data_IF_620064371329
#
_entry.id   IF_620064371329
#
_cell.length_a   1.000
_cell.length_b   1.000
_cell.length_c   1.000
_cell.angle_alpha   90.00
_cell.angle_beta   90.00
_cell.angle_gamma   90.00
#
_symmetry.space_group_name_H-M   'P 1'
#
loop_
_entity.id
_entity.type
_entity.pdbx_description
1 polymer ?
#
# COMPACT_ATOMS: atom_id res chain seq x y z
N UNK A 1 14.53 18.60 -10.82
CA UNK A 1 13.10 19.27 -10.80
C UNK A 1 12.59 18.75 -9.53
N UNK A 2 11.70 19.31 -8.87
CA UNK A 2 10.85 19.22 -7.88
C UNK A 2 10.26 17.86 -7.83
N UNK A 3 10.21 16.63 -7.17
CA UNK A 3 9.33 15.81 -6.81
C UNK A 3 8.12 16.03 -6.24
N UNK A 4 7.24 15.50 -6.46
CA UNK A 4 6.62 15.45 -5.07
C UNK A 4 5.33 13.76 -4.83
N UNK A 5 5.65 13.60 -3.83
CA UNK A 5 5.41 12.16 -3.28
C UNK A 5 3.77 11.97 -2.21
N UNK A 6 3.13 10.58 -2.68
CA UNK A 6 2.20 10.65 -1.78
C UNK A 6 2.37 9.07 -1.39
N UNK A 7 2.40 9.54 0.25
CA UNK A 7 2.85 7.91 0.65
C UNK A 7 1.29 7.29 1.31
N UNK A 8 0.89 5.88 0.82
CA UNK A 8 -0.09 5.17 1.13
C UNK A 8 0.11 3.80 2.02
N UNK A 9 -0.12 3.86 3.35
CA UNK A 9 0.19 3.05 3.89
C UNK A 9 -0.64 1.74 3.69
N UNK A 10 -0.67 0.81 4.07
CA UNK A 10 -1.24 -0.97 4.02
C UNK A 10 -2.26 -0.79 5.32
N UNK A 11 -2.86 -1.97 5.15
CA UNK A 11 -3.98 -2.55 6.18
C UNK A 11 -3.33 -2.68 7.56
N UNK A 12 -4.30 -1.91 8.26
CA UNK A 12 -3.80 -2.12 10.21
C UNK A 12 -3.23 -0.98 10.35
N UNK A 13 -2.67 -0.22 9.29
CA UNK A 13 -1.60 0.98 9.96
C UNK A 13 -2.08 2.17 9.77
N UNK A 14 -1.44 2.74 9.46
CA UNK A 14 -1.51 4.82 9.25
C UNK A 14 -0.33 4.83 9.02
N UNK A 15 -0.66 6.34 8.46
CA UNK A 15 0.88 7.51 8.22
C UNK A 15 2.20 7.34 8.92
N UNK A 16 2.02 6.86 10.19
CA UNK A 16 3.16 6.34 11.13
C UNK A 16 4.25 5.30 10.62
N UNK A 17 3.75 4.78 9.38
CA UNK A 17 4.46 3.38 9.30
C UNK A 17 5.74 3.71 8.53
N UNK A 18 5.71 5.67 7.60
CA UNK A 18 6.46 6.02 7.15
C UNK A 18 7.42 6.64 7.89
N UNK A 19 7.42 6.74 8.67
CA UNK A 19 8.44 7.59 9.35
C UNK A 19 10.05 7.69 9.26
N UNK A 20 10.16 6.60 9.31
CA UNK A 20 11.58 6.06 8.62
C UNK A 20 12.13 6.70 7.10
N UNK A 21 10.71 6.70 6.65
CA UNK A 21 10.95 6.94 4.75
C UNK A 21 10.74 8.26 4.58
N UNK A 22 9.72 9.01 5.28
CA UNK A 22 9.63 10.13 4.75
C UNK A 22 10.11 11.08 4.82
N UNK A 23 11.15 11.48 6.05
CA UNK A 23 11.69 12.35 5.60
C UNK A 23 13.47 12.86 4.91
N UNK A 24 13.64 11.30 4.44
CA UNK A 24 14.66 10.60 3.81
C UNK A 24 14.29 11.24 1.97
N UNK A 25 12.90 11.08 1.80
CA UNK A 25 12.74 11.89 0.51
C UNK A 25 12.08 12.96 0.08
N UNK A 26 11.75 13.63 1.54
CA UNK A 26 11.75 14.85 1.61
C UNK A 26 13.20 15.96 1.27
N UNK A 27 14.10 15.47 0.88
CA UNK A 27 15.48 15.86 0.67
C UNK A 27 15.44 16.11 -0.57
N UNK A 28 14.70 14.75 -1.34
CA UNK A 28 14.25 15.64 -2.93
C UNK A 28 13.35 16.07 -3.42
N UNK A 29 12.25 16.43 -2.69
CA UNK A 29 10.61 16.81 -3.16
C UNK A 29 10.11 17.05 -1.72
N UNK A 30 8.37 17.23 -2.13
CA UNK A 30 7.28 17.20 -1.83
C UNK A 30 7.17 16.19 -0.95
N UNK A 31 6.33 15.52 0.21
CA UNK A 31 6.16 14.36 0.95
C UNK A 31 4.93 14.76 1.60
N UNK A 32 3.81 14.07 1.19
CA UNK A 32 2.77 14.11 1.76
C UNK A 32 2.31 12.67 1.97
N UNK A 33 2.15 12.04 3.29
CA UNK A 33 1.57 11.29 3.94
C UNK A 33 0.68 11.06 4.80
N UNK A 34 -0.86 10.89 4.41
CA UNK A 34 -2.21 10.71 4.94
C UNK A 34 -2.16 9.31 5.89
N UNK A 35 -3.02 9.42 7.20
CA UNK A 35 -4.06 8.23 7.13
C UNK A 35 -5.49 8.34 6.50
N UNK A 36 -5.03 7.20 5.93
CA UNK A 36 -5.94 6.45 4.91
C UNK A 36 -7.89 6.90 6.21
N UNK A 37 -8.72 7.07 5.24
CA UNK A 37 -9.97 6.65 6.69
C UNK A 37 -10.56 5.79 6.97
N UNK A 38 -10.98 6.08 8.07
CA UNK A 38 -11.11 4.67 9.20
C UNK A 38 -9.96 4.42 9.99
N UNK A 39 -8.96 4.65 9.72
CA UNK A 39 -8.06 4.40 10.55
C UNK A 39 -7.22 5.82 11.46
N UNK A 40 -6.16 5.83 12.22
CA UNK A 40 -5.25 6.59 12.80
C UNK A 40 -6.78 7.68 13.08
N UNK A 41 -6.11 9.21 12.49
CA UNK A 41 -6.60 10.64 13.21
C UNK A 41 -8.20 10.68 12.08
N UNK A 42 -8.27 10.10 11.23
CA UNK A 42 -9.67 9.50 10.57
C UNK A 42 -10.45 8.33 11.11
N UNK A 43 -10.92 8.18 11.92
CA UNK A 43 -12.13 7.34 13.04
C UNK A 43 -13.08 7.55 11.72
N UNK A 44 -13.97 8.14 11.44
CA UNK A 44 -15.33 7.98 11.55
C UNK A 44 -16.15 7.47 10.62
N UNK A 45 -15.71 6.47 9.78
CA UNK A 45 -16.07 6.36 8.34
C UNK A 45 -16.93 5.11 8.54
N UNK A 46 -16.47 4.28 9.41
CA UNK A 46 -17.27 2.68 9.49
C UNK A 46 -18.95 2.87 9.76
N UNK A 47 -19.49 2.00 9.59
CA UNK A 47 -19.35 1.12 8.96
C UNK A 47 -19.47 1.09 7.14
N UNK A 48 -19.61 2.42 6.77
CA UNK A 48 -19.75 2.47 5.58
C UNK A 48 -18.50 3.17 4.57
N UNK A 49 -17.43 3.06 4.87
CA UNK A 49 -16.31 3.17 3.90
C UNK A 49 -16.44 2.32 3.42
N UNK A 50 -16.18 2.47 2.06
CA UNK A 50 -16.09 2.20 0.25
C UNK A 50 -14.62 2.80 -0.26
N UNK A 51 -13.98 1.67 -0.73
CA UNK A 51 -13.65 2.21 -1.77
C UNK A 51 -13.98 3.72 -2.51
N UNK A 52 -14.71 3.95 -3.29
CA UNK A 52 -14.89 5.24 -3.92
C UNK A 52 -15.03 6.33 -2.98
N UNK A 53 -15.32 6.23 -1.55
CA UNK A 53 -15.20 7.06 -0.25
C UNK A 53 -13.58 7.26 -0.06
N UNK A 54 -12.83 6.68 0.04
CA UNK A 54 -11.43 6.57 0.27
C UNK A 54 -11.20 7.01 -1.22
N UNK A 55 -11.18 6.89 -2.32
CA UNK A 55 -10.97 7.65 -3.44
C UNK A 55 -11.31 9.48 -2.95
N UNK A 56 -12.67 9.51 -3.03
CA UNK A 56 -12.61 10.76 -2.89
C UNK A 56 -12.05 11.54 -1.46
N UNK A 57 -11.80 10.74 -0.53
CA UNK A 57 -11.15 11.92 0.37
C UNK A 57 -9.91 12.10 0.11
N UNK A 58 -8.94 11.29 -0.85
CA UNK A 58 -7.16 11.08 -1.08
C UNK A 58 -7.48 11.76 -2.53
N UNK A 59 -8.25 11.71 -3.66
CA UNK A 59 -7.95 12.56 -4.39
C UNK A 59 -7.63 13.98 -4.05
N UNK A 60 -8.04 15.10 -3.19
CA UNK A 60 -7.46 16.27 -3.07
C UNK A 60 -5.73 16.54 -2.53
N UNK A 61 -5.49 15.36 -2.27
CA UNK A 61 -3.98 14.87 -1.85
C UNK A 61 -3.27 14.81 -3.33
N UNK A 62 -3.84 13.76 -4.10
CA UNK A 62 -2.78 13.75 -5.55
C UNK A 62 -2.62 15.01 -5.83
N UNK A 63 -3.62 15.91 -6.29
CA UNK A 63 -3.98 16.74 -6.87
C UNK A 63 -2.90 17.77 -6.42
N UNK A 64 -1.70 18.83 -7.15
CA UNK A 64 -0.73 19.62 -7.16
C UNK A 64 -0.35 20.06 -7.68
N UNK A 65 1.39 21.26 -7.79
CA UNK A 65 1.93 21.81 -8.52
C UNK A 65 2.43 20.88 -9.60
N UNK A 66 2.64 19.69 -9.58
CA UNK A 66 3.46 18.81 -10.50
C UNK A 66 2.64 17.66 -10.21
N UNK A 67 2.52 16.81 -11.77
CA UNK A 67 2.42 15.81 -11.11
C UNK A 67 2.72 14.60 -9.95
N UNK A 68 2.01 13.85 -9.17
CA UNK A 68 2.53 13.00 -8.14
C UNK A 68 2.64 11.87 -8.42
N UNK A 69 4.09 11.20 -7.88
CA UNK A 69 4.28 9.85 -7.31
C UNK A 69 3.23 9.72 -6.44
N UNK A 70 2.95 8.31 -6.58
CA UNK A 70 2.14 7.83 -5.45
C UNK A 70 3.10 6.09 -4.88
N UNK A 71 3.55 6.47 -3.59
CA UNK A 71 4.19 4.78 -3.05
C UNK A 71 2.99 4.12 -2.62
N UNK A 72 2.40 3.16 -2.59
CA UNK A 72 1.30 2.67 -2.23
C UNK A 72 1.87 1.09 -1.69
N UNK A 73 1.60 0.59 -0.11
CA UNK A 73 1.93 -0.42 0.16
C UNK A 73 0.92 -1.58 0.25
N UNK A 74 0.69 -2.34 0.04
CA UNK A 74 -0.05 -3.87 0.52
C UNK A 74 -1.42 -4.05 -0.09
N UNK A 75 -2.06 -3.93 0.98
CA UNK A 75 -4.05 -3.77 0.55
C UNK A 75 -4.05 -2.60 -0.27
N UNK A 76 -3.51 -1.72 0.10
CA UNK A 76 -4.30 -0.19 -0.65
C UNK A 76 -3.55 -0.45 -2.25
N UNK A 77 -2.59 -1.19 -2.76
CA UNK A 77 -2.59 -1.18 -4.41
C UNK A 77 -3.77 -0.72 -5.08
N UNK A 78 -5.11 -1.55 -4.39
CA UNK A 78 -6.46 -1.22 -5.37
C UNK A 78 -6.92 0.21 -5.15
N UNK A 79 -6.31 0.85 -4.15
CA UNK A 79 -6.94 2.53 -4.17
C UNK A 79 -5.66 3.13 -5.01
N UNK A 80 -4.69 3.37 -4.79
CA UNK A 80 -3.74 3.61 -5.94
C UNK A 80 -4.12 3.58 -7.14
N UNK A 81 -4.59 2.11 -7.24
CA UNK A 81 -5.27 1.85 -8.74
C UNK A 81 -6.62 2.56 -9.49
N UNK A 82 -7.39 2.86 -8.15
CA UNK A 82 -8.25 3.76 -8.36
C UNK A 82 -8.52 4.85 -8.50
N UNK A 83 -7.39 5.96 -7.56
CA UNK A 83 -6.48 7.28 -7.86
C UNK A 83 -6.10 7.63 -9.37
N UNK A 84 -5.38 5.92 -9.49
CA UNK A 84 -4.90 6.18 -11.08
C UNK A 84 -6.12 6.36 -11.98
N UNK A 85 -7.15 5.51 -12.23
CA UNK A 85 -7.95 5.54 -12.50
C UNK A 85 -9.35 6.71 -13.00
N UNK A 86 -8.94 7.49 -11.80
CA UNK A 86 -10.13 8.57 -12.09
C UNK A 86 -9.10 9.81 -12.12
N UNK A 87 -8.02 9.94 -12.16
CA UNK A 87 -7.07 11.56 -12.18
C UNK A 87 -5.99 10.86 -12.96
N UNK A 88 -5.41 10.33 -14.23
CA UNK A 88 -4.75 9.78 -14.34
C UNK A 88 -3.51 10.57 -14.61
N UNK A 89 -3.91 11.96 -15.29
CA UNK A 89 -3.00 13.54 -15.57
C UNK A 89 -2.58 14.16 -14.38
N UNK A 90 -2.77 13.71 -13.39
CA UNK A 90 -2.17 13.90 -11.65
C UNK A 90 -1.43 13.52 -11.49
N UNK A 91 -1.41 12.47 -12.08
CA UNK A 91 0.01 10.96 -11.09
C UNK A 91 1.07 11.12 -12.31
N UNK A 92 2.10 11.32 -12.05
CA UNK A 92 3.43 10.86 -12.60
C UNK A 92 3.62 9.61 -12.32
N UNK A 93 3.38 8.42 -11.45
CA UNK A 93 3.65 7.06 -11.95
C UNK A 93 3.12 6.95 -10.52
N UNK A 94 2.51 5.61 -10.41
CA UNK A 94 2.22 4.58 -9.15
C UNK A 94 3.66 3.84 -8.78
N UNK A 95 4.04 3.51 -7.71
CA UNK A 95 4.93 2.50 -7.15
C UNK A 95 4.59 1.34 -5.80
N UNK A 96 3.98 0.67 -7.11
CA UNK A 96 3.31 -0.57 -5.61
C UNK A 96 4.79 -0.96 -5.05
N UNK A 97 4.76 -1.05 -3.95
CA UNK A 97 5.65 -1.60 -2.51
C UNK A 97 4.82 -2.95 -2.22
N UNK A 98 5.21 -4.16 -2.53
CA UNK A 98 4.64 -5.15 -2.44
C UNK A 98 2.98 -5.35 -2.12
N UNK A 99 2.36 -4.69 -2.93
CA UNK A 99 1.37 -3.96 -2.56
C UNK A 99 0.14 -4.87 -3.81
N UNK A 100 -0.79 -4.98 -3.92
CA UNK A 100 -1.60 -5.60 -4.17
C UNK A 100 -2.05 -4.76 -5.86
N UNK A 101 -1.60 -5.84 -6.89
CA UNK A 101 -1.33 -4.97 -8.33
C UNK A 101 -2.53 -6.13 -9.20
N UNK A 102 -3.88 -5.57 -8.79
CA UNK A 102 -4.72 -6.46 -9.15
C UNK A 102 -5.88 -6.54 -11.11
N UNK A 103 -5.63 -7.20 -11.91
CA UNK A 103 -6.63 -6.69 -13.06
C UNK A 103 -8.40 -6.38 -12.49
N UNK A 104 -8.20 -5.48 -13.93
CA UNK A 104 -9.88 -5.24 -13.78
C UNK A 104 -10.82 -6.31 -13.11
N UNK A 105 -11.79 -6.02 -12.28
CA UNK A 105 -12.64 -7.03 -12.11
C UNK A 105 -12.38 -7.81 -10.80
N UNK A 106 -11.19 -7.68 -10.20
CA UNK A 106 -10.77 -8.39 -9.34
C UNK A 106 -10.62 -7.76 -7.82
N UNK A 107 -10.62 -8.35 -6.93
CA UNK A 107 -10.82 -7.87 -5.40
C UNK A 107 -9.79 -8.53 -4.56
N UNK A 108 -9.36 -7.12 -3.55
CA UNK A 108 -8.09 -7.61 -2.83
C UNK A 108 -8.21 -8.37 -1.62
N UNK A 109 -9.79 -8.63 -1.41
CA UNK A 109 -10.43 -9.98 -0.48
C UNK A 109 -9.84 -11.43 -1.37
N UNK A 110 -10.23 -11.53 -2.92
CA UNK A 110 -10.08 -12.62 -3.30
C UNK A 110 -8.47 -12.78 -3.64
N UNK A 111 -7.55 -12.48 -3.79
CA UNK A 111 -6.03 -12.13 -4.07
C UNK A 111 -5.95 -12.80 -2.65
N UNK A 112 -6.25 -12.12 -1.24
CA UNK A 112 -5.63 -12.63 0.23
C UNK A 112 -5.77 -13.80 0.03
N UNK A 113 -7.14 -14.23 0.02
CA UNK A 113 -7.82 -16.00 0.06
C UNK A 113 -7.23 -16.79 -0.18
N UNK A 114 -6.49 -16.18 -1.89
CA UNK A 114 -5.93 -17.00 -2.78
C UNK A 114 -4.35 -17.32 -2.66
N UNK A 115 -4.01 -16.06 -1.32
CA UNK A 115 -2.30 -16.47 -0.77
C UNK A 115 -2.60 -17.80 -0.25
N UNK A 116 -2.18 -18.66 -0.28
CA UNK A 116 -2.31 -19.49 0.42
C UNK A 116 -0.90 -19.94 1.80
N UNK A 117 0.19 -18.84 1.03
CA UNK A 117 1.37 -19.06 1.70
C UNK A 117 2.02 -17.89 2.43
N UNK A 118 0.78 -16.97 2.80
CA UNK A 118 0.59 -15.85 3.38
C UNK A 118 0.21 -16.39 4.72
N UNK A 119 1.46 -15.89 5.92
CA UNK A 119 1.23 -16.15 7.48
C UNK A 119 -0.12 -15.46 8.32
N UNK A 120 -0.23 -14.54 7.27
CA UNK A 120 -1.56 -13.64 7.84
C UNK A 120 -2.79 -14.18 7.76
N UNK A 121 -3.42 -14.74 6.77
CA UNK A 121 -3.84 -15.72 6.43
C UNK A 121 -5.04 -15.94 7.67
N UNK A 122 -4.68 -16.78 8.37
CA UNK A 122 -5.20 -17.63 9.30
C UNK A 122 -5.11 -16.80 10.70
N UNK A 123 -4.51 -15.51 10.85
CA UNK A 123 -4.50 -14.82 11.96
C UNK A 123 -5.38 -13.46 11.61
N UNK A 124 -6.51 -12.98 11.02
CA UNK A 124 -7.02 -12.19 10.10
C UNK A 124 -8.67 -12.45 10.89
N UNK A 125 -9.14 -12.08 11.89
CA UNK A 125 -10.15 -11.94 12.54
C UNK A 125 -11.16 -10.69 11.57
N UNK A 126 -12.72 -10.86 11.60
CA UNK A 126 -13.48 -10.34 10.89
C UNK A 126 -14.59 -9.82 12.12
N UNK A 127 -15.03 -8.34 12.48
CA UNK A 127 -15.89 -8.32 13.05
C UNK A 127 -17.03 -8.01 12.37
N UNK A 128 -18.59 -8.37 11.84
CA UNK A 128 -19.13 -8.24 10.96
C UNK A 128 -20.32 -6.97 11.76
N UNK A 129 -19.94 -6.82 12.78
CA UNK A 129 -21.30 -6.04 13.48
C UNK A 129 -20.50 -4.30 12.55
N UNK A 130 -19.35 -4.39 13.29
CA UNK A 130 -18.56 -3.64 12.75
C UNK A 130 -17.97 -3.20 11.09
N UNK A 131 -18.00 -3.97 10.89
CA UNK A 131 -17.38 -4.39 9.41
C UNK A 131 -16.29 -4.03 9.03
N UNK A 132 -15.17 -4.37 9.98
CA UNK A 132 -13.59 -4.40 10.15
C UNK A 132 -13.00 -5.79 10.45
N UNK A 133 -11.87 -5.43 9.94
CA UNK A 133 -10.70 -6.56 10.14
C UNK A 133 -9.96 -6.86 10.95
N UNK A 134 -9.48 -7.18 11.97
CA UNK A 134 -8.13 -6.89 12.98
C UNK A 134 -6.97 -8.12 12.90
N UNK A 135 -6.05 -7.58 12.79
CA UNK A 135 -5.09 -8.74 12.35
C UNK A 135 -4.62 -9.48 14.34
N UNK A 136 -4.64 -10.69 14.53
CA UNK A 136 -4.04 -10.98 15.57
C UNK A 136 -2.69 -10.88 16.00
N UNK A 137 -2.28 -9.84 17.46
CA UNK A 137 -1.02 -9.55 17.79
C UNK A 137 0.29 -10.67 17.54
N UNK A 138 -0.10 -12.05 17.46
CA UNK A 138 0.23 -13.83 17.70
C UNK A 138 0.85 -13.42 16.15
N UNK A 139 0.49 -12.49 15.17
CA UNK A 139 1.34 -12.44 13.66
C UNK A 139 2.12 -11.60 13.69
N UNK A 140 1.88 -10.26 14.26
CA UNK A 140 2.71 -9.00 14.17
C UNK A 140 4.41 -9.34 13.41
N UNK A 141 4.90 -9.94 14.23
CA UNK A 141 6.35 -9.82 14.38
C UNK A 141 6.53 -11.06 12.84
N UNK A 142 6.15 -12.36 13.22
CA UNK A 142 6.66 -13.14 12.10
C UNK A 142 5.93 -12.48 10.73
N UNK A 143 4.77 -12.38 10.64
CA UNK A 143 3.91 -11.97 9.26
C UNK A 143 4.47 -10.67 8.82
N UNK A 144 4.24 -9.39 9.54
CA UNK A 144 4.66 -8.10 9.34
C UNK A 144 6.06 -7.56 9.40
N UNK A 145 6.51 -7.91 10.21
CA UNK A 145 7.93 -7.09 11.06
C UNK A 145 9.11 -8.68 11.06
N UNK A 146 9.46 -9.45 10.20
CA UNK A 146 9.75 -10.63 10.24
C UNK A 146 11.70 -10.15 10.79
N UNK A 147 11.75 -9.00 9.94
CA UNK A 147 13.41 -8.72 9.77
C UNK A 147 13.67 -7.24 10.54
N UNK A 148 12.89 -6.71 11.38
CA UNK A 148 12.58 -5.14 11.88
C UNK A 148 13.28 -5.29 13.63
N UNK A 149 13.88 -4.48 13.58
CA UNK A 149 14.04 -4.38 15.23
C UNK A 149 13.05 -4.47 15.99
N UNK A 150 13.19 -4.90 17.79
CA UNK A 150 12.14 -4.59 18.51
C UNK A 150 11.86 -3.51 19.12
N UNK A 151 12.18 -2.41 18.38
CA UNK A 151 11.57 -1.39 19.06
C UNK A 151 10.62 -0.76 18.28
N UNK A 152 10.40 -1.32 16.88
CA UNK A 152 9.76 -1.01 15.44
C UNK A 152 8.31 -1.61 16.04
N UNK A 153 8.48 -3.15 16.10
CA UNK A 153 7.97 -4.02 16.33
C UNK A 153 7.00 -3.97 17.62
N UNK A 154 7.92 -3.30 18.78
CA UNK A 154 6.98 -2.43 19.72
C UNK A 154 6.04 -1.42 19.55
N UNK A 155 6.61 -0.59 18.86
CA UNK A 155 6.14 0.60 18.27
C UNK A 155 4.76 0.56 17.23
N UNK A 156 4.26 -0.65 16.23
CA UNK A 156 3.77 -1.19 15.61
C UNK A 156 2.46 -1.96 16.19
N UNK A 157 2.92 -2.66 17.45
CA UNK A 157 2.26 -3.21 18.58
C UNK A 157 0.86 -2.26 19.22
N UNK A 158 1.96 -1.03 19.46
CA UNK A 158 1.19 0.37 20.01
C UNK A 158 0.19 0.77 19.11
N UNK A 159 0.57 0.59 17.73
CA UNK A 159 -0.04 1.51 16.61
C UNK A 159 -0.97 0.73 15.93
N UNK A 160 -1.03 -0.08 15.32
CA UNK A 160 -1.95 -1.33 14.62
C UNK A 160 -3.23 -1.07 15.07
N UNK A 161 -4.21 -1.02 13.91
CA UNK A 161 -5.51 -1.12 14.46
C UNK A 161 -6.27 -1.70 13.71
N UNK A 162 -7.69 -1.86 13.66
CA UNK A 162 -8.73 -2.12 13.30
C UNK A 162 -8.76 -1.72 11.84
N UNK A 163 -9.73 -2.71 10.70
CA UNK A 163 -9.04 -2.00 9.46
C UNK A 163 -10.78 -2.36 8.59
N UNK A 164 -11.23 -1.28 8.08
CA UNK A 164 -11.87 -1.10 7.08
C UNK A 164 -12.20 -2.44 6.37
N UNK A 165 -13.52 -3.12 6.37
CA UNK A 165 -13.53 -4.16 5.22
C UNK A 165 -13.96 -4.24 4.13
N UNK A 166 -14.82 -3.29 3.77
CA UNK A 166 -15.70 -3.29 2.59
C UNK A 166 -14.51 -2.22 1.66
N UNK A 167 -13.75 -1.53 2.12
CA UNK A 167 -12.62 -1.12 0.45
C UNK A 167 -12.35 -2.71 -0.27
N UNK A 168 -11.86 -3.70 0.84
CA UNK A 168 -11.46 -5.24 -0.09
C UNK A 168 -12.10 -5.88 -0.61
N UNK A 169 -13.56 -5.62 -0.44
CA UNK A 169 -14.71 -6.09 -1.24
C UNK A 169 -14.88 -5.32 -2.83
N UNK A 170 -14.35 -3.94 -2.89
CA UNK A 170 -14.61 -3.60 -4.33
C UNK A 170 -14.13 -4.18 -5.26
N UNK A 171 -14.33 -3.89 -6.19
CA UNK A 171 -13.96 -4.77 -7.91
C UNK A 171 -13.19 -3.67 -8.19
N UNK A 172 -12.05 -3.71 -8.77
CA UNK A 172 -11.18 -3.13 -9.18
C UNK A 172 -11.93 -3.08 -10.41
N UNK A 173 -11.67 -1.75 -10.92
CA UNK A 173 -11.85 -1.10 -12.64
C UNK A 173 -10.72 -0.37 -13.10
N UNK A 174 -10.72 -0.86 -14.04
CA UNK A 174 -9.15 -0.31 -15.31
C UNK A 174 -9.51 0.60 -16.47
N UNK A 175 -8.85 1.22 -17.20
CA UNK A 175 -9.29 1.37 -18.51
C UNK A 175 -7.92 1.23 -18.89
N UNK A 176 -7.72 1.89 -20.85
CA UNK A 176 -6.05 2.18 -21.28
C UNK A 176 -6.04 3.75 -21.20
N UNK A 177 -7.26 4.42 -21.40
CA UNK A 177 -7.27 5.67 -20.95
C UNK A 177 -7.01 6.66 -19.49
N UNK A 178 -7.23 5.56 -18.46
CA UNK A 178 -7.35 6.03 -17.14
C UNK A 178 -5.74 5.43 -16.13
N UNK A 179 -6.16 4.26 -15.78
CA UNK A 179 -4.86 3.51 -15.19
C UNK A 179 -3.96 2.67 -15.85
N UNK A 180 -4.20 2.12 -17.14
CA UNK A 180 -3.55 1.84 -17.99
C UNK A 180 -2.61 2.72 -18.55
N UNK A 181 -2.65 3.95 -19.14
CA UNK A 181 -1.83 4.89 -19.30
C UNK A 181 -0.82 5.68 -18.20
N UNK A 182 -1.06 5.46 -16.90
CA UNK A 182 0.07 6.05 -15.80
C UNK A 182 0.87 5.14 -15.44
N UNK A 183 2.61 5.65 -15.85
CA UNK A 183 3.57 4.62 -15.82
C UNK A 183 3.57 3.87 -14.12
N UNK A 184 3.94 2.54 -14.12
CA UNK A 184 3.45 1.76 -13.48
C UNK A 184 5.44 1.15 -12.97
N UNK A 185 5.38 1.26 -11.55
CA UNK A 185 6.65 0.53 -10.90
C UNK A 185 6.19 -0.58 -9.94
N UNK A 186 7.13 -1.70 -9.58
CA UNK A 186 6.74 -2.70 -8.46
C UNK A 186 7.70 -2.84 -7.66
N UNK A 187 8.25 -2.59 -6.55
CA UNK A 187 8.98 -2.76 -5.45
C UNK A 187 8.78 -4.35 -4.69
N UNK A 188 9.33 -5.22 -5.03
CA UNK A 188 9.01 -6.39 -4.69
C UNK A 188 9.62 -6.41 -3.34
N UNK A 189 9.15 -7.43 -2.36
CA UNK A 189 9.77 -7.69 -1.06
C UNK A 189 9.83 -9.42 -1.29
N UNK A 190 11.24 -10.14 -1.45
CA UNK A 190 11.52 -11.18 -1.49
C UNK A 190 11.62 -12.21 -0.41
N UNK A 191 11.19 -11.60 0.81
CA UNK A 191 11.21 -12.27 2.32
C UNK A 191 9.93 -11.84 2.39
N UNK A 192 8.63 -11.44 2.46
CA UNK A 192 7.31 -11.02 2.43
C UNK A 192 6.22 -12.27 3.00
N UNK A 193 6.20 -12.11 3.99
CA UNK A 193 5.02 -13.05 4.37
C UNK A 193 3.76 -12.93 4.68
N UNK A 194 3.57 -11.71 4.18
CA UNK A 194 2.50 -10.97 4.35
C UNK A 194 1.96 -11.27 3.09
N UNK A 195 2.47 -10.78 1.78
CA UNK A 195 1.61 -10.67 0.58
C UNK A 195 3.21 -11.32 0.24
N UNK A 196 2.83 -13.14 -0.23
CA UNK A 196 3.60 -13.78 -0.29
C UNK A 196 4.74 -13.57 -1.71
N UNK A 197 5.58 -13.82 -2.06
CA UNK A 197 6.17 -13.45 -2.94
C UNK A 197 5.82 -14.67 -4.40
N UNK A 198 5.22 -15.72 -4.30
CA UNK A 198 4.27 -16.36 -5.09
C UNK A 198 3.14 -15.52 -5.65
N UNK A 199 2.47 -14.49 -4.24
CA UNK A 199 1.22 -13.87 -4.98
C UNK A 199 1.85 -12.25 -5.17
N UNK A 200 3.02 -12.01 -5.08
CA UNK A 200 3.28 -10.95 -5.52
C UNK A 200 3.90 -11.01 -7.49
N UNK A 201 4.61 -12.44 -7.52
CA UNK A 201 4.69 -12.58 -8.96
C UNK A 201 3.39 -13.20 -9.30
N UNK A 202 2.16 -13.76 -9.03
CA UNK A 202 1.18 -13.82 -10.06
C UNK A 202 0.19 -12.67 -10.19
N UNK A 203 0.58 -11.67 -9.23
CA UNK A 203 0.22 -10.27 -10.15
C UNK A 203 1.29 -9.78 -10.99
N UNK A 204 2.23 -9.97 -10.82
CA UNK A 204 3.13 -9.05 -12.12
C UNK A 204 3.04 -9.71 -13.24
N UNK A 205 2.67 -11.22 -13.39
CA UNK A 205 2.70 -11.73 -14.37
C UNK A 205 1.02 -11.14 -14.94
N UNK A 206 -0.02 -10.91 -14.21
CA UNK A 206 -1.42 -10.48 -14.81
C UNK A 206 -1.26 -9.29 -15.08
N UNK A 207 -1.00 -8.31 -14.24
CA UNK A 207 -0.41 -6.83 -14.61
C UNK A 207 1.45 -6.86 -14.83
N UNK A 208 1.54 -6.44 -15.94
CA UNK A 208 3.07 -5.98 -16.38
C UNK A 208 3.08 -4.54 -16.06
N UNK A 209 4.26 -4.39 -15.32
CA UNK A 209 4.65 -2.49 -14.48
C UNK A 209 6.25 -2.01 -15.94
N UNK A 210 6.43 -0.90 -15.78
CA UNK A 210 7.38 -0.59 -16.28
C UNK A 210 9.06 -1.12 -16.12
N UNK A 211 8.85 -0.89 -14.88
CA UNK A 211 9.77 -1.35 -13.89
C UNK A 211 9.80 -2.19 -12.79
N UNK A 212 10.58 -2.83 -12.28
CA UNK A 212 10.68 -4.21 -11.24
C UNK A 212 12.52 -3.40 -10.41
N UNK A 213 12.15 -3.58 -9.18
CA UNK A 213 13.22 -3.52 -8.12
C UNK A 213 12.84 -4.49 -7.54
N UNK A 214 13.43 -5.49 -6.38
CA UNK A 214 13.67 -6.18 -5.82
C UNK A 214 14.32 -5.83 -4.60
N UNK A 215 13.96 -6.12 -2.99
CA UNK A 215 14.11 -5.90 -1.78
C UNK A 215 14.62 -7.32 -1.46
N UNK A 216 15.79 -7.72 -0.40
CA UNK A 216 15.70 -8.55 0.22
C UNK A 216 14.90 -8.83 1.48
N UNK A 217 14.07 -7.60 1.71
CA UNK A 217 13.42 -7.74 3.01
C UNK A 217 12.08 -8.36 3.36
N UNK A 218 11.37 -8.36 4.68
CA UNK A 218 10.19 -8.56 4.56
C UNK A 218 8.98 -7.73 4.38
N UNK A 219 8.14 -7.87 4.87
CA UNK A 219 6.74 -6.67 4.49
C UNK A 219 7.14 -5.26 4.82
N UNK A 220 7.91 -4.79 5.77
CA UNK A 220 7.81 -3.62 6.12
C UNK A 220 9.38 -3.08 6.37
N UNK A 221 9.70 -3.02 4.81
CA UNK A 221 11.09 -2.72 4.48
C UNK A 221 10.90 -1.23 4.84
N UNK A 222 9.85 -0.13 5.20
CA UNK A 222 10.07 0.98 5.32
C UNK A 222 10.51 0.87 7.10
N UNK A 223 10.82 -0.22 7.47
CA UNK A 223 11.49 0.03 8.92
C UNK A 223 12.41 -0.57 8.95
N UNK A 224 12.78 -1.96 8.01
CA UNK A 224 14.15 -2.66 8.25
C UNK A 224 14.76 -1.79 7.59
N UNK A 225 14.79 -1.68 6.15
CA UNK A 225 15.68 -1.32 5.54
C UNK A 225 14.93 -0.07 4.35
N UNK A 226 15.27 1.37 5.33
CA UNK A 226 14.34 2.51 4.86
C UNK A 226 15.31 3.25 4.13
N UNK A 227 16.73 2.98 4.06
CA UNK A 227 17.61 3.88 3.22
C UNK A 227 17.42 3.04 1.58
N UNK A 228 17.62 2.05 1.69
CA UNK A 228 17.71 1.19 0.11
C UNK A 228 16.03 1.30 -0.03
N UNK A 229 15.17 1.12 0.35
CA UNK A 229 13.86 1.68 0.16
C UNK A 229 13.38 3.11 -0.74
N UNK A 230 14.19 4.00 -0.22
CA UNK A 230 14.27 5.37 -0.47
C UNK A 230 14.93 5.31 -2.10
N UNK A 231 16.16 4.69 -1.76
CA UNK A 231 17.25 4.26 -3.31
C UNK A 231 16.36 3.43 -4.06
N UNK A 232 15.42 2.34 -4.00
CA UNK A 232 14.69 1.90 -4.38
C UNK A 232 13.82 2.76 -5.34
N UNK A 233 12.65 3.39 -4.81
CA UNK A 233 12.00 4.66 -4.75
C UNK A 233 11.87 5.33 -5.91
N UNK A 234 13.51 5.79 -5.89
CA UNK A 234 13.86 7.15 -6.42
C UNK A 234 14.69 6.54 -7.87
N UNK A 235 14.95 5.46 -7.93
CA UNK A 235 15.95 4.74 -9.21
C UNK A 235 14.09 4.21 -10.15
N UNK A 236 12.98 3.44 -9.39
CA UNK A 236 12.17 3.03 -10.43
C UNK A 236 11.20 4.71 -10.72
N UNK A 237 11.28 5.93 -9.86
CA UNK A 237 10.77 6.96 -10.09
C UNK A 237 11.95 8.11 -11.04
N UNK A 238 12.49 7.83 -11.50
CA UNK A 238 14.00 7.91 -12.26
C UNK A 238 13.41 8.22 -14.01
N UNK A 239 13.45 8.91 -14.92
CA UNK A 239 12.81 9.31 -15.70
C UNK A 239 13.49 8.12 -16.63
#
# INVERSE_FOLDING_TARGET
MHRRYLLLHGSWHGAWCWFKVAPRLRRGGEVVVPDLPGRGRMPAWAPSLTLPRMVRAIAPLVGGPVPTTIVVHSRYGVLATALAEAMPHAIRRVVYLAAYLLPSGARARDAFAADVDSLLRPHVAVDHLRVRDRLDPVAYREGLYADCCDDDVELARALLCAEPSLPALARVRTTDDGWGRVPKAYIRLTQDRAVSIAAQDRMLAACPVDRIESLHASHSAYFSQPDALVASIERVDAD
#
